data_IF_150711508206
#
_entry.id   IF_150711508206
#
_cell.length_a   1.000
_cell.length_b   1.000
_cell.length_c   1.000
_cell.angle_alpha   90.00
_cell.angle_beta   90.00
_cell.angle_gamma   90.00
#
_symmetry.space_group_name_H-M   'P 1'
#
loop_
_entity.id
_entity.type
_entity.pdbx_description
1 polymer ?
#
# COMPACT_ATOMS: atom_id res chain seq x y z
N UNK A 1 4.97 9.51 84.45
CA UNK A 1 3.98 10.09 83.28
C UNK A 1 3.86 11.49 82.67
N UNK A 2 3.76 10.62 81.47
CA UNK A 2 3.97 12.03 80.25
C UNK A 2 2.54 12.24 80.22
N UNK A 3 2.56 14.07 79.62
CA UNK A 3 0.97 14.36 79.61
C UNK A 3 1.79 15.51 78.06
N UNK A 4 1.05 15.27 76.86
CA UNK A 4 1.48 15.66 75.58
C UNK A 4 -0.27 16.96 75.37
N UNK A 5 0.08 18.22 75.49
CA UNK A 5 -1.00 19.11 74.70
C UNK A 5 -0.05 20.35 74.35
N UNK A 6 -0.59 21.07 73.56
CA UNK A 6 -1.35 20.38 71.80
C UNK A 6 -0.82 21.48 70.74
N UNK A 7 -1.14 21.15 69.73
CA UNK A 7 -1.22 21.93 68.48
C UNK A 7 -2.41 21.56 67.48
N UNK A 8 -2.70 22.31 67.14
CA UNK A 8 -4.12 22.11 66.33
C UNK A 8 -4.61 22.21 64.98
N UNK A 9 -5.22 21.72 64.27
CA UNK A 9 -6.32 21.59 63.52
C UNK A 9 -5.64 21.16 61.82
N UNK A 10 -6.69 21.53 60.44
CA UNK A 10 -7.14 20.61 60.06
C UNK A 10 -6.90 20.18 58.14
N UNK A 11 -7.28 18.87 57.53
CA UNK A 11 -7.97 18.83 56.57
C UNK A 11 -6.64 19.49 55.52
N UNK A 12 -6.57 18.11 54.91
CA UNK A 12 -6.49 17.80 53.63
C UNK A 12 -6.62 16.19 53.07
N UNK A 13 -8.07 16.01 52.78
CA UNK A 13 -8.56 14.91 52.35
C UNK A 13 -8.29 14.79 50.40
N UNK A 14 -7.20 14.01 50.43
CA UNK A 14 -6.93 14.22 48.46
C UNK A 14 -6.75 12.52 48.40
N UNK A 15 -7.66 11.58 48.16
CA UNK A 15 -7.05 10.33 47.12
C UNK A 15 -6.53 10.59 46.55
N UNK A 16 -5.67 10.83 45.80
CA UNK A 16 -4.74 10.88 44.85
C UNK A 16 -4.94 8.96 44.06
N UNK A 17 -5.61 8.95 43.32
CA UNK A 17 -5.32 7.91 42.50
C UNK A 17 -4.43 7.66 41.66
N UNK A 18 -3.37 6.40 42.45
CA UNK A 18 -2.38 5.84 41.45
C UNK A 18 -1.94 6.02 40.12
N UNK A 19 -1.20 6.97 39.37
CA UNK A 19 -1.10 7.18 38.28
C UNK A 19 -0.38 5.51 38.18
N UNK A 20 -1.08 4.96 36.77
CA UNK A 20 -0.23 3.74 36.58
C UNK A 20 0.63 3.63 35.66
N UNK A 21 1.39 4.58 35.51
CA UNK A 21 2.91 4.97 34.58
C UNK A 21 3.97 6.04 35.73
N UNK A 22 5.12 6.04 35.33
CA UNK A 22 6.09 7.45 36.07
C UNK A 22 5.81 8.12 34.79
N UNK A 23 6.29 9.13 34.91
CA UNK A 23 6.34 9.98 33.64
C UNK A 23 6.92 9.86 32.60
N UNK A 24 7.97 9.24 32.38
CA UNK A 24 8.93 8.88 31.83
C UNK A 24 8.60 7.47 30.96
N UNK A 25 7.83 6.66 31.63
CA UNK A 25 6.71 5.89 30.89
C UNK A 25 5.77 6.09 30.05
N UNK A 26 5.10 7.37 30.37
CA UNK A 26 4.22 8.20 29.94
C UNK A 26 4.37 8.99 28.07
N UNK A 27 6.17 9.84 28.79
CA UNK A 27 6.39 9.77 27.33
C UNK A 27 7.26 9.32 26.75
N UNK A 28 7.86 8.13 26.90
CA UNK A 28 7.86 7.06 26.06
C UNK A 28 7.25 6.53 25.00
N UNK A 29 6.17 6.00 25.76
CA UNK A 29 4.83 5.71 25.26
C UNK A 29 4.43 6.29 24.29
N UNK A 30 4.12 7.42 24.35
CA UNK A 30 3.10 8.76 23.97
C UNK A 30 3.99 9.32 22.46
N UNK A 31 5.37 9.57 23.19
CA UNK A 31 6.50 9.78 22.08
C UNK A 31 6.55 8.24 20.69
N UNK A 32 6.64 6.97 21.42
CA UNK A 32 6.28 5.61 20.36
C UNK A 32 5.10 5.82 19.55
N UNK A 33 3.58 6.26 20.28
CA UNK A 33 2.69 6.23 19.28
C UNK A 33 2.43 7.84 18.32
N UNK A 34 2.79 8.31 18.90
CA UNK A 34 3.59 9.97 17.82
C UNK A 34 4.17 9.48 16.32
N UNK A 35 5.47 8.59 16.95
CA UNK A 35 6.50 8.01 16.01
C UNK A 35 5.31 7.15 15.30
N UNK A 36 5.19 6.34 15.36
CA UNK A 36 4.03 5.13 14.99
C UNK A 36 2.88 5.85 13.84
N UNK A 37 2.40 7.50 14.39
CA UNK A 37 0.86 7.77 13.79
C UNK A 37 1.97 8.91 12.47
N UNK A 38 3.29 8.99 12.84
CA UNK A 38 3.93 9.77 11.49
C UNK A 38 4.39 8.88 10.58
N UNK A 39 4.77 8.06 10.74
CA UNK A 39 5.01 6.65 9.88
C UNK A 39 4.00 6.25 9.24
N UNK A 40 2.57 5.76 9.54
CA UNK A 40 1.29 5.57 8.76
C UNK A 40 0.82 6.73 8.42
N UNK A 41 0.68 7.94 8.60
CA UNK A 41 0.88 9.42 7.98
C UNK A 41 1.62 9.79 6.15
N UNK A 42 3.07 9.11 6.62
CA UNK A 42 4.09 8.81 5.55
C UNK A 42 3.70 7.61 4.31
N UNK A 43 3.08 6.63 5.39
CA UNK A 43 2.96 5.38 4.28
C UNK A 43 1.07 5.70 3.22
N UNK A 44 0.39 6.85 3.73
CA UNK A 44 -0.67 7.28 3.69
C UNK A 44 -0.49 7.98 2.64
N UNK A 45 1.00 8.48 2.06
CA UNK A 45 1.11 9.75 1.74
C UNK A 45 1.92 9.48 0.44
N UNK A 46 2.68 8.29 0.53
CA UNK A 46 3.13 7.22 -0.34
C UNK A 46 2.22 6.36 -1.41
N UNK A 47 1.33 5.68 -0.75
CA UNK A 47 0.09 5.11 -1.03
C UNK A 47 -0.31 6.04 -2.20
N UNK A 48 -1.20 7.63 -1.71
CA UNK A 48 -1.55 7.93 -2.43
C UNK A 48 -0.38 9.00 -3.67
N UNK A 49 0.57 8.97 -3.58
CA UNK A 49 1.38 9.06 -4.95
C UNK A 49 1.64 8.08 -5.70
N UNK A 50 1.72 7.12 -5.10
CA UNK A 50 1.52 5.64 -6.28
C UNK A 50 0.26 5.48 -6.82
N UNK A 51 -1.14 6.02 -6.33
CA UNK A 51 -2.29 6.02 -6.82
C UNK A 51 -2.37 6.97 -7.91
N UNK A 52 -1.62 8.51 -8.05
CA UNK A 52 -1.72 9.47 -8.74
C UNK A 52 -0.66 9.75 -9.70
N UNK A 53 0.20 8.29 -9.89
CA UNK A 53 1.08 7.59 -10.73
C UNK A 53 0.39 6.90 -11.83
N UNK A 54 -0.51 5.97 -11.90
CA UNK A 54 -1.12 4.62 -12.49
C UNK A 54 -1.81 5.41 -13.66
N UNK A 55 -2.07 6.89 -13.55
CA UNK A 55 -3.41 7.39 -14.53
C UNK A 55 -2.59 7.53 -15.97
N UNK A 56 -1.48 7.18 -16.24
CA UNK A 56 -0.91 8.02 -17.76
C UNK A 56 -0.08 6.53 -18.43
N UNK A 57 -0.53 5.65 -18.48
CA UNK A 57 0.27 4.23 -19.22
C UNK A 57 -1.59 3.54 -19.53
N UNK A 58 -2.40 4.29 -20.67
CA UNK A 58 -3.34 3.77 -20.89
C UNK A 58 -3.00 3.34 -22.44
N UNK A 59 -2.73 1.97 -23.25
CA UNK A 59 -3.19 1.10 -24.03
C UNK A 59 -2.63 -0.12 -24.20
N UNK A 60 -2.79 -1.04 -23.42
CA UNK A 60 -2.85 -3.02 -23.83
C UNK A 60 -2.89 -2.94 -22.51
N UNK A 61 -3.56 -3.21 -21.32
CA UNK A 61 -3.31 -4.19 -20.48
C UNK A 61 -4.67 -4.24 -20.00
N UNK A 62 -5.68 -3.69 -19.99
CA UNK A 62 -7.03 -2.84 -19.48
C UNK A 62 -7.84 -4.52 -18.90
N UNK A 63 -7.37 -5.68 -19.55
CA UNK A 63 -8.39 -6.93 -19.10
C UNK A 63 -7.75 -7.42 -17.61
N UNK A 64 -6.33 -7.62 -17.59
CA UNK A 64 -5.39 -8.18 -16.80
C UNK A 64 -5.44 -7.46 -15.60
N UNK A 65 -5.15 -6.15 -15.72
CA UNK A 65 -4.93 -5.23 -14.50
C UNK A 65 -6.93 -4.98 -13.53
N UNK A 66 -7.61 -5.14 -14.13
CA UNK A 66 -9.37 -5.80 -13.85
C UNK A 66 -9.15 -6.86 -12.76
N UNK A 67 -8.67 -7.86 -13.49
CA UNK A 67 -8.64 -8.99 -12.61
C UNK A 67 -8.40 -9.12 -11.74
N UNK A 68 -6.51 -8.88 -11.49
CA UNK A 68 -5.32 -8.70 -10.44
C UNK A 68 -6.31 -7.54 -9.25
N UNK A 69 -7.30 -6.59 -9.64
CA UNK A 69 -7.32 -5.40 -8.94
C UNK A 69 -9.10 -6.30 -7.72
N UNK A 70 -9.20 -7.08 -8.82
CA UNK A 70 -10.57 -7.89 -8.43
C UNK A 70 -10.63 -8.87 -7.86
N UNK A 71 -9.37 -9.91 -7.75
CA UNK A 71 -9.20 -10.13 -6.49
C UNK A 71 -8.61 -10.32 -5.25
N UNK A 72 -7.73 -8.69 -5.40
CA UNK A 72 -7.41 -8.13 -4.22
C UNK A 72 -8.92 -7.68 -3.51
N UNK A 73 -9.68 -7.25 -3.90
CA UNK A 73 -10.88 -6.53 -3.53
C UNK A 73 -11.63 -7.64 -3.10
N UNK A 74 -11.58 -8.55 -3.30
CA UNK A 74 -12.65 -10.10 -2.83
C UNK A 74 -11.86 -10.58 -1.47
N UNK A 75 -10.32 -10.66 -1.60
CA UNK A 75 -9.72 -10.98 -0.40
C UNK A 75 -10.03 -10.22 0.67
N UNK A 76 -10.04 -8.62 0.36
CA UNK A 76 -10.43 -7.86 1.75
C UNK A 76 -11.83 -7.88 1.71
N UNK A 77 -12.40 -7.95 1.07
CA UNK A 77 -14.06 -8.40 1.74
C UNK A 77 -14.33 -9.50 2.14
N UNK A 78 -13.77 -10.59 1.99
CA UNK A 78 -13.90 -11.80 2.46
C UNK A 78 -13.18 -11.16 4.40
N UNK A 79 -12.15 -11.00 4.12
CA UNK A 79 -11.70 -10.49 5.44
C UNK A 79 -12.60 -9.61 6.46
N UNK A 80 -13.00 -8.79 5.86
CA UNK A 80 -14.03 -8.00 6.56
C UNK A 80 -15.47 -8.65 6.96
N UNK A 81 -15.97 -9.84 6.12
CA UNK A 81 -17.51 -10.43 5.95
C UNK A 81 -16.80 -11.18 7.05
N UNK A 82 -15.81 -12.02 7.39
CA UNK A 82 -15.02 -13.26 8.48
C UNK A 82 -15.06 -12.61 9.80
N UNK A 83 -14.56 -11.33 9.82
CA UNK A 83 -14.37 -10.19 11.04
C UNK A 83 -15.63 -10.06 11.29
N UNK A 84 -16.71 -10.05 10.49
CA UNK A 84 -17.99 -9.75 11.38
C UNK A 84 -18.79 -10.37 11.86
N UNK A 85 -18.59 -12.07 11.27
CA UNK A 85 -18.60 -12.99 11.69
C UNK A 85 -18.51 -13.65 12.70
N UNK A 86 -17.29 -13.51 13.12
CA UNK A 86 -16.56 -14.15 14.19
C UNK A 86 -16.73 -12.55 15.04
N UNK A 87 -16.95 -11.82 15.11
CA UNK A 87 -17.69 -10.85 16.08
C UNK A 87 -18.89 -11.48 16.33
N UNK A 88 -19.97 -11.11 15.67
CA UNK A 88 -21.33 -11.88 15.83
C UNK A 88 -20.95 -12.88 16.88
N UNK A 89 -20.50 -14.21 16.48
CA UNK A 89 -20.12 -15.60 17.22
C UNK A 89 -19.61 -15.44 18.79
N UNK A 90 -18.74 -14.40 18.72
CA UNK A 90 -17.83 -13.82 20.28
C UNK A 90 -18.92 -12.87 21.00
N UNK A 91 -19.81 -12.12 20.46
CA UNK A 91 -21.15 -11.82 21.51
C UNK A 91 -22.25 -12.47 21.35
N UNK A 92 -22.45 -13.58 21.01
CA UNK A 92 -23.05 -14.94 21.33
C UNK A 92 -22.60 -15.64 22.13
N UNK A 93 -21.38 -15.78 22.51
CA UNK A 93 -20.73 -16.79 23.50
C UNK A 93 -20.70 -15.85 24.99
N UNK A 94 -20.04 -14.40 24.45
CA UNK A 94 -20.06 -13.50 25.79
C UNK A 94 -21.56 -12.94 26.45
N UNK A 95 -22.37 -13.17 25.83
CA UNK A 95 -23.92 -13.52 26.45
C UNK A 95 -24.71 -14.67 27.23
N UNK A 96 -24.30 -15.73 26.79
CA UNK A 96 -24.28 -17.31 27.18
C UNK A 96 -23.47 -17.46 28.36
N UNK A 97 -22.21 -17.08 28.67
CA UNK A 97 -21.60 -17.09 29.53
C UNK A 97 -21.78 -15.84 30.59
N UNK A 98 -22.96 -15.45 30.57
CA UNK A 98 -23.39 -14.52 32.13
C UNK A 98 -24.36 -15.22 33.29
N UNK A 99 -23.48 -15.19 34.48
CA UNK A 99 -24.23 -15.98 35.08
C UNK A 99 -25.43 -15.80 35.86
N UNK A 100 -26.61 -15.98 36.21
CA UNK A 100 -27.79 -15.54 37.20
C UNK A 100 -28.26 -15.96 38.41
N UNK A 101 -27.62 -17.08 38.64
CA UNK A 101 -28.13 -17.69 40.04
C UNK A 101 -27.26 -18.00 40.82
N UNK A 102 -25.99 -18.62 41.03
CA UNK A 102 -25.23 -18.88 41.15
C UNK A 102 -24.57 -18.27 42.65
N UNK A 103 -24.85 -16.64 42.94
CA UNK A 103 -24.54 -16.03 43.81
C UNK A 103 -25.36 -15.71 44.83
N UNK A 104 -26.26 -16.23 45.06
CA UNK A 104 -27.21 -16.46 45.95
C UNK A 104 -27.09 -18.20 46.01
N UNK A 105 -26.94 -18.88 45.61
CA UNK A 105 -27.14 -20.01 46.35
C UNK A 105 -25.52 -20.56 47.21
N UNK A 106 -24.55 -19.84 46.35
CA UNK A 106 -23.43 -19.68 47.42
C UNK A 106 -23.41 -19.03 48.88
N UNK A 107 -23.89 -18.04 48.40
CA UNK A 107 -24.25 -16.81 49.80
C UNK A 107 -25.16 -18.24 51.05
N UNK A 108 -25.72 -18.46 50.88
CA UNK A 108 -27.00 -19.35 51.40
C UNK A 108 -25.98 -20.63 52.01
N UNK A 109 -25.31 -21.24 51.38
CA UNK A 109 -24.68 -22.67 51.63
C UNK A 109 -23.12 -21.83 52.76
N UNK A 110 -22.79 -20.95 52.62
CA UNK A 110 -21.34 -20.48 52.98
C UNK A 110 -22.47 -19.97 54.62
N UNK A 111 -23.30 -19.06 54.79
CA UNK A 111 -23.80 -18.82 56.15
C UNK A 111 -24.32 -20.51 56.89
N UNK A 112 -24.84 -21.28 56.03
CA UNK A 112 -25.60 -22.60 56.38
C UNK A 112 -24.17 -23.93 57.29
N UNK A 113 -23.65 -23.96 56.14
CA UNK A 113 -21.82 -23.93 56.88
C UNK A 113 -21.48 -23.24 58.01
N UNK A 114 -21.48 -22.21 58.07
CA UNK A 114 -20.81 -21.33 59.22
C UNK A 114 -21.58 -21.61 60.72
N UNK A 115 -23.41 -22.04 60.05
CA UNK A 115 -24.05 -22.41 60.96
C UNK A 115 -24.00 -23.77 61.90
N UNK A 116 -23.75 -24.51 60.89
CA UNK A 116 -23.49 -26.18 61.29
C UNK A 116 -22.30 -26.21 62.34
N UNK A 117 -20.66 -24.79 62.10
CA UNK A 117 -20.05 -24.99 62.79
C UNK A 117 -20.40 -24.31 64.55
N UNK A 118 -21.36 -24.18 64.81
CA UNK A 118 -21.91 -23.57 65.60
C UNK A 118 -22.01 -24.51 66.87
N UNK A 119 -21.02 -24.09 67.81
CA UNK A 119 -21.25 -25.12 69.20
C UNK A 119 -21.62 -24.38 70.71
N UNK A 120 -22.27 -24.64 71.61
CA UNK A 120 -22.21 -24.38 72.91
C UNK A 120 -21.14 -23.86 73.56
N UNK A 121 -20.04 -23.56 73.19
CA UNK A 121 -18.45 -22.98 73.07
C UNK A 121 -18.23 -21.81 72.07
N UNK A 122 -19.07 -21.44 71.28
CA UNK A 122 -18.57 -20.60 70.15
C UNK A 122 -18.92 -19.18 70.65
N UNK A 123 -17.59 -18.42 70.24
CA UNK A 123 -17.61 -16.90 70.77
C UNK A 123 -18.17 -16.08 69.76
N UNK A 124 -18.92 -16.47 68.84
CA UNK A 124 -19.44 -16.21 67.27
C UNK A 124 -20.97 -16.02 67.62
N UNK A 125 -21.31 -15.95 68.40
CA UNK A 125 -23.40 -16.53 69.00
C UNK A 125 -23.79 -15.58 69.83
N UNK A 126 -24.74 -15.05 69.56
CA UNK A 126 -25.52 -13.68 69.84
C UNK A 126 -27.40 -13.71 70.01
N UNK A 127 -27.81 -12.94 70.83
CA UNK A 127 -28.99 -13.33 71.32
C UNK A 127 -29.66 -12.22 70.32
N UNK A 128 -30.52 -13.36 69.44
CA UNK A 128 -31.06 -12.20 68.32
C UNK A 128 -33.02 -12.49 68.42
N UNK A 129 -32.91 -11.39 69.46
CA UNK A 129 -34.34 -11.73 70.10
C UNK A 129 -35.45 -11.06 69.21
N UNK A 130 -35.51 -10.82 67.50
CA UNK A 130 -36.48 -10.79 66.53
C UNK A 130 -36.23 -12.11 65.83
N UNK A 131 -35.13 -12.74 65.39
CA UNK A 131 -35.20 -13.74 64.73
C UNK A 131 -36.29 -14.98 65.15
N UNK A 132 -36.83 -14.97 66.31
CA UNK A 132 -38.28 -16.35 67.11
C UNK A 132 -39.82 -15.67 66.01
N UNK A 133 -39.86 -14.66 65.51
CA UNK A 133 -40.70 -14.29 64.81
C UNK A 133 -40.75 -14.60 63.10
N UNK A 134 -41.84 -15.22 62.76
CA UNK A 134 -41.67 -15.62 61.47
C UNK A 134 -42.14 -14.15 60.50
N UNK A 135 -40.83 -14.39 59.77
CA UNK A 135 -40.47 -12.76 58.69
C UNK A 135 -41.90 -13.34 57.52
N UNK A 136 -41.91 -12.30 57.31
CA UNK A 136 -43.07 -12.12 55.76
C UNK A 136 -42.41 -12.24 54.14
N UNK A 137 -41.30 -12.72 54.38
CA UNK A 137 -40.47 -12.73 53.12
C UNK A 137 -40.10 -14.43 53.20
N UNK A 138 -40.88 -15.03 53.52
CA UNK A 138 -40.51 -16.45 53.32
C UNK A 138 -41.05 -17.28 52.39
N UNK A 139 -40.05 -18.23 51.36
CA UNK A 139 -40.66 -19.21 50.47
C UNK A 139 -41.23 -20.10 50.95
N UNK A 140 -41.96 -20.54 49.98
CA UNK A 140 -42.22 -21.88 50.92
C UNK A 140 -42.00 -22.90 50.15
N UNK A 141 -41.69 -24.02 50.44
CA UNK A 141 -40.86 -25.30 50.07
C UNK A 141 -41.31 -25.94 48.35
N UNK A 142 -42.65 -25.49 48.43
CA UNK A 142 -43.36 -26.20 47.24
C UNK A 142 -42.17 -24.89 45.78
N UNK A 143 -42.56 -23.94 46.67
CA UNK A 143 -42.20 -22.91 45.18
C UNK A 143 -41.01 -22.94 45.51
N UNK A 144 -39.87 -22.78 46.12
CA UNK A 144 -38.47 -23.31 46.02
C UNK A 144 -38.16 -24.45 45.10
N UNK A 145 -38.39 -25.48 45.38
CA UNK A 145 -38.74 -26.86 44.71
C UNK A 145 -38.94 -26.78 43.40
N UNK A 146 -40.36 -25.73 42.92
CA UNK A 146 -40.49 -25.58 41.32
C UNK A 146 -39.42 -24.55 40.73
N UNK A 147 -38.71 -23.50 41.76
CA UNK A 147 -37.93 -22.39 40.85
C UNK A 147 -36.71 -22.98 41.08
N UNK A 148 -35.93 -24.50 41.46
CA UNK A 148 -34.51 -24.93 41.69
C UNK A 148 -34.97 -26.17 40.29
N UNK A 149 -36.08 -26.93 40.20
CA UNK A 149 -36.00 -27.51 39.06
C UNK A 149 -36.29 -26.58 37.61
N UNK A 150 -36.92 -25.80 37.79
CA UNK A 150 -36.68 -24.84 36.06
C UNK A 150 -35.31 -24.29 36.66
N UNK A 151 -34.88 -23.94 37.13
CA UNK A 151 -33.42 -23.24 37.09
C UNK A 151 -32.67 -24.80 36.73
N UNK A 152 -32.95 -25.63 37.23
CA UNK A 152 -32.14 -26.98 36.64
C UNK A 152 -32.71 -27.37 34.88
N UNK A 153 -33.85 -27.22 34.74
CA UNK A 153 -34.01 -27.49 33.01
C UNK A 153 -33.19 -26.13 32.45
N UNK A 154 -33.41 -25.25 32.99
CA UNK A 154 -32.54 -23.97 32.48
C UNK A 154 -31.36 -23.73 32.14
N UNK A 155 -30.68 -24.64 32.92
CA UNK A 155 -29.58 -24.94 32.89
C UNK A 155 -29.04 -26.27 31.90
N UNK A 156 -29.64 -27.08 32.10
CA UNK A 156 -29.58 -28.18 30.80
C UNK A 156 -29.44 -27.73 29.65
N UNK A 157 -30.86 -27.22 29.30
CA UNK A 157 -30.82 -25.80 28.00
C UNK A 157 -29.57 -25.60 27.52
N UNK A 158 -29.08 -24.49 28.38
CA UNK A 158 -28.19 -23.79 28.09
C UNK A 158 -26.57 -24.40 28.18
N UNK A 159 -26.53 -25.83 28.74
CA UNK A 159 -25.23 -26.79 28.39
C UNK A 159 -25.40 -27.33 26.85
N UNK A 160 -26.61 -27.70 26.46
CA UNK A 160 -26.85 -28.40 25.12
C UNK A 160 -26.75 -26.92 23.80
N UNK A 161 -27.43 -25.91 24.78
CA UNK A 161 -27.06 -24.70 23.64
C UNK A 161 -25.62 -24.42 23.61
N UNK A 162 -24.65 -24.39 24.53
CA UNK A 162 -23.03 -24.03 24.67
C UNK A 162 -22.48 -24.97 23.88
N UNK A 163 -22.66 -26.52 23.96
CA UNK A 163 -22.43 -27.26 23.06
C UNK A 163 -22.55 -27.24 21.85
N UNK A 164 -24.00 -26.82 21.40
CA UNK A 164 -23.89 -26.58 19.78
C UNK A 164 -23.27 -25.16 19.88
N UNK A 165 -23.32 -24.48 20.34
CA UNK A 165 -22.69 -23.17 20.15
C UNK A 165 -21.13 -23.11 19.73
N UNK A 166 -20.10 -24.38 20.48
CA UNK A 166 -18.81 -24.69 20.39
C UNK A 166 -18.28 -25.46 18.84
N UNK A 167 -19.56 -26.37 18.81
CA UNK A 167 -19.60 -26.68 17.45
C UNK A 167 -20.14 -25.68 16.46
N UNK A 168 -20.37 -24.76 16.36
CA UNK A 168 -20.80 -23.75 15.56
C UNK A 168 -19.00 -23.03 15.63
N UNK A 169 -18.73 -22.57 16.34
CA UNK A 169 -17.21 -21.77 16.48
C UNK A 169 -16.30 -22.53 15.79
N UNK A 170 -16.18 -23.85 16.44
CA UNK A 170 -15.29 -24.86 15.69
C UNK A 170 -14.98 -24.84 13.83
N UNK A 171 -16.29 -25.12 13.50
CA UNK A 171 -16.92 -25.42 12.14
C UNK A 171 -16.95 -23.98 11.23
N UNK A 172 -16.84 -22.37 11.91
CA UNK A 172 -16.71 -21.33 11.66
C UNK A 172 -15.44 -21.05 11.54
N UNK A 173 -14.32 -21.53 12.69
CA UNK A 173 -12.57 -21.10 12.40
C UNK A 173 -12.27 -21.48 11.58
N UNK A 174 -12.71 -22.90 10.96
CA UNK A 174 -12.39 -23.94 10.00
C UNK A 174 -12.36 -23.38 9.00
N UNK A 175 -13.89 -23.21 8.56
CA UNK A 175 -13.92 -22.85 6.89
C UNK A 175 -13.79 -21.72 6.94
N UNK A 176 -13.52 -20.69 7.45
CA UNK A 176 -13.36 -19.26 7.30
C UNK A 176 -11.75 -18.87 7.06
N UNK A 177 -11.02 -20.39 7.57
CA UNK A 177 -9.42 -20.36 7.41
C UNK A 177 -9.17 -20.76 6.33
N UNK A 178 -9.74 -21.88 5.62
CA UNK A 178 -9.78 -22.35 4.48
C UNK A 178 -10.09 -21.63 3.46
N UNK A 179 -11.65 -20.82 3.43
CA UNK A 179 -11.67 -19.85 2.51
C UNK A 179 -10.71 -19.02 2.31
N UNK A 180 -9.87 -18.10 3.55
CA UNK A 180 -8.85 -17.30 3.68
C UNK A 180 -7.72 -17.55 2.54
N UNK A 181 -7.42 -19.01 2.82
CA UNK A 181 -6.16 -19.75 2.29
C UNK A 181 -6.59 -19.92 0.63
N UNK A 182 -7.63 -20.81 0.20
CA UNK A 182 -8.06 -20.49 -1.28
C UNK A 182 -7.79 -19.42 -1.33
N UNK A 183 -8.38 -17.87 -1.24
CA UNK A 183 -8.19 -16.83 -1.75
C UNK A 183 -6.67 -16.48 -2.06
N UNK A 184 -6.09 -16.90 -0.59
CA UNK A 184 -4.68 -16.14 -0.86
C UNK A 184 -4.05 -16.83 -1.71
N UNK A 185 -4.08 -18.08 -2.26
CA UNK A 185 -3.56 -19.02 -3.33
C UNK A 185 -3.85 -18.54 -4.84
N UNK A 186 -5.36 -18.23 -4.80
CA UNK A 186 -5.81 -17.49 -6.16
C UNK A 186 -5.45 -16.33 -6.18
N UNK A 187 -5.02 -15.52 -5.65
CA UNK A 187 -4.54 -13.97 -5.88
C UNK A 187 -2.78 -14.29 -6.02
N UNK A 188 -1.90 -15.20 -5.09
CA UNK A 188 -0.90 -15.86 -5.66
C UNK A 188 -0.41 -16.22 -6.87
N UNK A 189 -1.94 -17.12 -7.29
CA UNK A 189 -1.66 -17.54 -8.66
C UNK A 189 -1.36 -16.17 -9.60
N UNK A 190 -2.50 -15.46 -9.56
CA UNK A 190 -2.80 -14.42 -10.21
C UNK A 190 -1.59 -13.24 -10.63
N UNK A 191 -0.94 -13.04 -9.24
CA UNK A 191 0.32 -12.39 -9.51
C UNK A 191 1.51 -12.97 -9.78
N UNK A 192 1.60 -14.27 -9.14
CA UNK A 192 2.84 -15.39 -10.53
C UNK A 192 2.74 -14.82 -11.28
N UNK A 193 1.47 -15.36 -12.35
CA UNK A 193 1.11 -15.45 -13.29
C UNK A 193 1.13 -13.71 -14.43
N UNK A 194 0.82 -12.87 -13.34
CA UNK A 194 1.29 -11.22 -13.97
C UNK A 194 2.60 -10.89 -13.36
N UNK A 195 3.48 -11.83 -13.11
CA UNK A 195 5.10 -11.31 -13.02
C UNK A 195 5.49 -12.08 -14.14
N UNK A 196 5.34 -13.20 -14.48
CA UNK A 196 5.40 -14.08 -15.32
C UNK A 196 5.41 -13.32 -16.57
N UNK A 197 3.87 -12.49 -16.74
CA UNK A 197 3.65 -11.57 -18.09
C UNK A 197 4.55 -10.36 -18.03
N UNK A 198 5.12 -9.71 -16.74
CA UNK A 198 5.81 -8.40 -17.14
C UNK A 198 6.93 -9.24 -17.64
N UNK A 199 7.63 -10.27 -17.05
CA UNK A 199 8.71 -10.75 -17.15
C UNK A 199 9.05 -10.92 -18.71
N UNK A 200 8.18 -11.78 -19.34
CA UNK A 200 7.80 -12.32 -20.62
C UNK A 200 8.36 -10.89 -21.58
N UNK A 201 7.06 -9.63 -21.31
CA UNK A 201 6.95 -8.62 -21.86
C UNK A 201 8.84 -7.79 -22.30
N UNK A 202 8.75 -7.87 -20.43
CA UNK A 202 10.47 -7.34 -20.37
C UNK A 202 11.37 -7.79 -21.28
N UNK A 203 11.22 -9.30 -21.39
CA UNK A 203 12.73 -10.02 -22.49
C UNK A 203 12.54 -9.78 -23.47
N UNK A 204 11.09 -9.60 -24.39
CA UNK A 204 10.74 -9.20 -25.59
C UNK A 204 11.19 -7.89 -26.07
N UNK A 205 10.99 -6.80 -25.22
CA UNK A 205 11.21 -5.93 -25.17
C UNK A 205 12.58 -5.33 -25.20
N UNK A 206 13.53 -6.71 -24.39
CA UNK A 206 15.45 -6.60 -24.42
C UNK A 206 15.60 -7.05 -25.56
N UNK A 207 14.88 -8.12 -26.02
CA UNK A 207 15.50 -8.76 -27.48
C UNK A 207 15.13 -7.91 -28.82
N UNK A 208 13.78 -7.18 -28.65
CA UNK A 208 13.74 -6.11 -29.77
C UNK A 208 14.72 -5.05 -29.25
N UNK A 209 15.25 -4.32 -28.29
CA UNK A 209 16.27 -3.27 -28.61
C UNK A 209 17.49 -3.97 -28.55
N UNK A 210 18.33 -5.16 -28.37
CA UNK A 210 18.90 -5.62 -28.76
C UNK A 210 19.09 -6.15 -30.34
N UNK A 211 18.29 -6.60 -31.24
CA UNK A 211 18.24 -6.72 -32.38
C UNK A 211 17.86 -5.27 -33.16
N UNK A 212 17.17 -4.29 -32.65
CA UNK A 212 17.51 -2.25 -33.15
C UNK A 212 18.23 -2.13 -32.89
N UNK A 213 19.39 -1.95 -32.08
CA UNK A 213 20.64 -1.55 -31.38
C UNK A 213 21.51 -2.24 -32.55
N UNK A 214 21.83 -3.39 -33.25
CA UNK A 214 22.14 -4.62 -33.54
C UNK A 214 22.13 -3.99 -35.37
N UNK A 215 21.10 -4.37 -35.73
CA UNK A 215 20.63 -3.98 -37.00
C UNK A 215 20.45 -2.96 -37.45
N UNK A 216 19.54 -2.24 -36.73
CA UNK A 216 19.00 -0.55 -37.20
C UNK A 216 19.72 0.62 -37.00
N UNK A 217 19.85 0.26 -35.69
CA UNK A 217 20.85 1.65 -35.12
C UNK A 217 22.22 1.44 -35.40
N UNK A 218 23.23 0.47 -35.25
CA UNK A 218 24.26 0.35 -35.69
C UNK A 218 24.90 1.15 -36.73
N UNK A 219 24.06 0.25 -38.00
CA UNK A 219 24.52 0.30 -39.66
C UNK A 219 23.45 1.79 -39.83
N UNK A 220 22.54 2.18 -39.51
CA UNK A 220 22.05 3.41 -40.13
C UNK A 220 22.74 4.51 -39.28
N UNK A 221 22.89 4.44 -38.09
CA UNK A 221 24.02 5.50 -37.48
C UNK A 221 25.14 5.50 -38.40
N UNK A 222 25.90 4.65 -38.72
CA UNK A 222 27.22 4.56 -39.63
C UNK A 222 26.84 5.12 -40.74
N UNK A 223 25.73 4.84 -41.88
CA UNK A 223 25.55 5.25 -43.02
C UNK A 223 25.05 6.66 -42.70
N UNK A 224 24.65 7.35 -42.00
CA UNK A 224 23.82 8.87 -41.47
C UNK A 224 25.23 9.57 -41.16
N UNK A 225 26.32 8.62 -40.51
CA UNK A 225 27.10 9.96 -40.05
C UNK A 225 28.27 9.99 -41.75
N UNK A 226 28.40 9.06 -42.18
CA UNK A 226 28.67 8.77 -43.38
C UNK A 226 28.12 9.72 -44.70
N UNK A 227 27.12 9.74 -44.69
CA UNK A 227 26.07 11.13 -45.54
C UNK A 227 26.39 12.04 -44.91
N UNK A 228 26.77 12.21 -43.73
CA UNK A 228 26.27 14.09 -42.83
C UNK A 228 28.14 14.07 -43.25
N UNK A 229 28.98 13.48 -43.30
CA UNK A 229 30.48 13.73 -43.50
C UNK A 229 30.95 13.94 -44.86
N UNK A 230 29.98 13.52 -45.52
CA UNK A 230 29.70 13.57 -47.51
C UNK A 230 29.13 15.24 -47.68
N UNK A 231 28.31 15.67 -46.78
CA UNK A 231 27.52 16.50 -47.35
C UNK A 231 28.27 17.52 -46.52
N UNK A 232 28.68 17.63 -45.85
CA UNK A 232 29.94 18.55 -45.15
C UNK A 232 31.14 18.76 -46.49
N UNK A 233 31.57 17.50 -46.61
CA UNK A 233 32.13 17.86 -47.76
C UNK A 233 32.08 18.68 -49.25
N UNK A 234 30.67 18.10 -49.43
CA UNK A 234 30.14 18.62 -50.51
C UNK A 234 29.54 20.32 -50.32
N UNK A 235 29.44 20.98 -48.93
CA UNK A 235 29.27 21.91 -48.94
C UNK A 235 30.61 22.76 -49.19
N UNK A 236 31.21 22.17 -48.21
CA UNK A 236 32.75 22.90 -48.16
C UNK A 236 33.80 23.00 -49.76
N UNK A 237 33.30 22.23 -50.57
CA UNK A 237 33.58 21.70 -52.01
C UNK A 237 33.05 22.82 -53.18
N UNK A 238 31.76 23.64 -52.64
CA UNK A 238 31.02 24.65 -52.86
C UNK A 238 31.12 26.04 -52.29
N UNK A 239 31.74 26.09 -51.13
CA UNK A 239 31.34 27.40 -50.69
C UNK A 239 33.04 28.03 -51.43
N UNK A 240 33.99 27.06 -51.26
CA UNK A 240 35.33 27.30 -51.78
C UNK A 240 35.22 28.31 -53.42
N UNK A 241 34.19 27.73 -54.86
CA UNK A 241 33.97 28.31 -55.61
C UNK A 241 32.86 29.50 -55.47
N UNK A 242 31.90 29.38 -54.70
CA UNK A 242 31.00 30.45 -54.47
C UNK A 242 31.98 32.17 -53.88
N UNK A 243 33.12 31.68 -52.80
CA UNK A 243 33.34 33.36 -52.14
C UNK A 243 34.29 33.52 -53.97
N UNK A 244 34.96 32.92 -54.18
CA UNK A 244 35.37 33.43 -55.43
C UNK A 244 34.23 34.04 -56.63
N UNK A 245 33.44 33.98 -56.97
CA UNK A 245 32.33 34.18 -58.03
C UNK A 245 31.99 35.84 -57.07
N UNK A 246 31.82 35.84 -55.83
CA UNK A 246 31.25 36.39 -55.02
C UNK A 246 32.18 37.46 -55.07
N UNK A 247 33.60 37.51 -54.87
CA UNK A 247 34.87 38.18 -54.44
C UNK A 247 34.91 38.72 -55.79
N UNK A 248 34.91 38.36 -56.93
CA UNK A 248 34.65 38.68 -58.59
C UNK A 248 33.77 39.48 -58.43
N UNK A 249 32.40 39.39 -58.72
CA UNK A 249 31.36 40.55 -58.27
C UNK A 249 31.60 41.63 -57.56
N UNK A 250 31.71 41.66 -56.27
CA UNK A 250 32.75 42.43 -55.50
C UNK A 250 33.56 43.13 -55.85
N UNK A 251 34.83 42.60 -56.40
CA UNK A 251 35.89 43.67 -57.07
C UNK A 251 35.20 44.22 -58.09
N UNK A 252 34.44 43.51 -58.85
CA UNK A 252 34.01 44.60 -60.15
C UNK A 252 32.65 45.82 -59.59
N UNK A 253 32.12 45.66 -58.18
CA UNK A 253 31.63 47.21 -57.92
C UNK A 253 32.29 48.30 -58.34
N UNK A 254 33.97 48.38 -57.72
CA UNK A 254 34.72 49.49 -57.45
C UNK A 254 35.70 50.22 -58.90
N UNK A 255 35.42 49.57 -59.88
CA UNK A 255 35.55 49.84 -61.66
C UNK A 255 35.07 51.46 -61.57
N UNK A 256 35.55 52.39 -62.10
CA UNK A 256 35.59 53.80 -61.86
C UNK A 256 34.98 54.30 -63.06
N UNK A 257 34.28 55.31 -62.37
CA UNK A 257 33.35 55.84 -63.61
C UNK A 257 32.69 55.12 -64.87
N UNK A 258 32.68 55.05 -66.26
CA UNK A 258 32.32 54.53 -67.21
C UNK A 258 32.50 53.07 -67.53
N UNK A 259 33.71 53.00 -66.69
CA UNK A 259 34.32 51.66 -66.62
C UNK A 259 33.23 50.48 -65.86
N UNK A 260 32.68 50.86 -65.06
CA UNK A 260 31.54 50.08 -64.30
C UNK A 260 30.30 49.94 -65.27
N UNK A 261 30.74 49.14 -66.55
CA UNK A 261 29.90 48.49 -67.25
C UNK A 261 29.38 47.14 -66.72
N UNK A 262 27.82 46.76 -67.05
CA UNK A 262 27.73 45.37 -66.62
C UNK A 262 27.82 44.73 -67.87
N UNK A 263 29.37 44.39 -68.02
CA UNK A 263 29.69 43.55 -69.30
C UNK A 263 29.00 41.91 -69.13
N UNK A 264 28.57 41.73 -70.60
CA UNK A 264 28.49 40.04 -70.45
C UNK A 264 28.96 38.97 -70.04
N UNK A 265 30.08 38.86 -69.50
CA UNK A 265 30.44 38.50 -68.40
C UNK A 265 30.13 38.34 -67.27
N UNK A 266 29.81 39.48 -66.64
CA UNK A 266 28.80 39.82 -65.30
C UNK A 266 27.87 39.58 -65.40
N UNK A 267 26.75 40.00 -66.50
CA UNK A 267 25.43 39.75 -66.38
C UNK A 267 24.90 38.02 -66.82
N UNK A 268 25.76 37.21 -67.81
CA UNK A 268 25.32 36.00 -68.39
C UNK A 268 25.64 34.84 -68.14
N UNK A 269 27.20 35.34 -67.09
CA UNK A 269 28.03 34.18 -66.31
C UNK A 269 28.27 34.28 -65.09
N UNK A 270 28.78 35.42 -64.46
CA UNK A 270 29.61 35.84 -63.18
C UNK A 270 28.40 35.25 -61.75
N UNK A 271 27.00 35.95 -62.75
CA UNK A 271 25.85 36.21 -61.93
C UNK A 271 24.76 35.10 -61.89
N UNK A 272 25.02 34.30 -62.86
CA UNK A 272 24.10 33.50 -62.80
C UNK A 272 25.34 32.23 -61.93
N UNK A 273 26.49 32.40 -62.45
CA UNK A 273 26.83 31.30 -61.56
C UNK A 273 27.18 31.68 -60.13
N UNK A 274 26.88 32.14 -59.42
CA UNK A 274 26.99 32.83 -58.11
C UNK A 274 25.47 32.54 -57.27
N UNK A 275 24.58 32.54 -58.17
CA UNK A 275 22.84 32.51 -58.09
C UNK A 275 23.01 31.24 -57.98
N UNK A 276 23.41 30.26 -58.67
CA UNK A 276 23.36 28.75 -58.82
C UNK A 276 24.27 28.16 -57.66
N UNK A 277 25.46 28.60 -57.79
CA UNK A 277 26.35 28.19 -56.42
C UNK A 277 25.93 28.09 -55.41
N UNK A 278 25.10 29.15 -55.23
CA UNK A 278 24.33 30.02 -53.69
C UNK A 278 23.25 28.88 -53.72
N UNK A 279 22.71 28.63 -54.71
CA UNK A 279 21.07 27.93 -54.31
C UNK A 279 21.47 26.30 -53.82
N UNK A 280 22.71 25.81 -55.02
CA UNK A 280 23.60 24.38 -54.40
C UNK A 280 23.66 24.12 -53.08
N UNK A 281 24.46 25.19 -52.29
CA UNK A 281 24.96 25.74 -51.08
C UNK A 281 23.80 25.52 -49.65
N UNK A 282 22.85 26.17 -50.20
CA UNK A 282 21.26 26.45 -49.63
C UNK A 282 20.92 25.09 -49.43
N UNK A 283 20.71 24.47 -50.85
CA UNK A 283 20.28 23.08 -50.49
C UNK A 283 20.74 22.01 -49.94
N UNK A 284 22.16 22.07 -50.21
CA UNK A 284 22.86 21.22 -49.27
C UNK A 284 23.28 21.13 -47.45
N UNK A 285 22.95 22.75 -46.98
CA UNK A 285 23.05 22.96 -46.20
C UNK A 285 21.76 22.73 -45.24
N UNK A 286 20.48 22.26 -46.10
CA UNK A 286 19.41 21.96 -45.42
C UNK A 286 19.11 20.69 -45.39
N UNK A 287 19.59 20.13 -46.37
CA UNK A 287 19.95 18.32 -46.67
C UNK A 287 20.78 17.56 -45.39
N UNK A 288 22.11 18.44 -44.97
CA UNK A 288 22.91 18.45 -43.76
C UNK A 288 22.32 18.66 -42.28
N UNK A 289 21.14 19.75 -42.41
CA UNK A 289 20.13 19.74 -41.46
C UNK A 289 19.29 19.08 -41.24
N UNK A 290 18.24 18.19 -42.19
CA UNK A 290 17.54 16.95 -42.07
C UNK A 290 18.27 15.93 -41.96
N UNK A 291 18.91 15.50 -41.86
CA UNK A 291 19.92 14.33 -41.86
C UNK A 291 20.86 14.12 -40.25
N UNK A 292 21.42 15.52 -40.20
CA UNK A 292 21.75 15.43 -38.51
C UNK A 292 20.26 15.76 -37.29
N UNK A 293 19.03 16.32 -37.78
CA UNK A 293 17.44 16.27 -37.06
C UNK A 293 17.23 14.70 -36.74
N UNK A 294 17.51 13.75 -38.13
CA UNK A 294 16.68 12.17 -38.21
C UNK A 294 18.10 11.51 -37.59
N UNK A 295 19.19 11.86 -36.89
CA UNK A 295 20.08 11.32 -36.20
C UNK A 295 19.96 11.21 -34.52
N UNK A 296 19.43 12.33 -34.55
CA UNK A 296 18.95 12.93 -32.95
C UNK A 296 17.93 12.24 -32.35
N UNK A 297 17.26 12.38 -33.81
CA UNK A 297 15.31 11.42 -33.25
C UNK A 297 15.35 10.15 -32.46
N UNK A 298 16.89 9.27 -33.56
CA UNK A 298 17.13 7.74 -33.55
C UNK A 298 17.88 7.69 -32.23
N UNK A 299 18.30 8.66 -31.64
CA UNK A 299 18.88 8.70 -30.28
C UNK A 299 18.05 8.72 -29.31
N UNK A 300 16.92 9.74 -29.01
CA UNK A 300 16.17 10.06 -28.19
C UNK A 300 15.39 8.80 -28.45
N UNK A 301 14.70 8.17 -29.45
CA UNK A 301 14.13 6.96 -29.36
C UNK A 301 14.50 5.75 -28.56
N UNK A 302 16.21 5.68 -29.32
CA UNK A 302 17.29 5.07 -27.83
C UNK A 302 16.67 4.95 -26.68
N UNK A 303 16.76 6.00 -26.00
CA UNK A 303 16.76 6.53 -24.75
C UNK A 303 15.21 6.08 -24.28
N UNK A 304 14.40 6.54 -25.19
CA UNK A 304 13.21 6.29 -24.42
C UNK A 304 13.05 4.61 -24.17
N UNK A 305 13.29 3.93 -24.86
CA UNK A 305 13.38 2.29 -24.90
C UNK A 305 14.16 1.43 -23.67
N UNK A 306 15.55 2.41 -23.49
CA UNK A 306 16.37 2.36 -22.50
C UNK A 306 15.46 2.48 -21.00
N UNK A 307 14.55 3.81 -20.90
CA UNK A 307 14.09 3.94 -20.28
C UNK A 307 12.37 3.16 -19.18
N UNK A 308 12.26 2.34 -20.26
CA UNK A 308 10.64 1.91 -20.37
C UNK A 308 11.50 0.29 -19.61
N UNK A 309 12.39 -0.08 -20.14
CA UNK A 309 12.82 -1.20 -19.65
C UNK A 309 13.57 -1.00 -17.88
N UNK A 310 13.84 0.16 -17.68
CA UNK A 310 14.27 0.14 -16.22
C UNK A 310 13.30 0.31 -15.58
N UNK A 311 11.82 1.16 -16.05
CA UNK A 311 10.50 1.04 -15.24
C UNK A 311 10.02 -0.25 -14.83
N UNK A 312 10.57 -1.62 -15.34
CA UNK A 312 9.97 -2.81 -15.56
C UNK A 312 10.72 -3.64 -14.98
N UNK A 313 11.61 -3.39 -13.76
CA UNK A 313 12.00 -4.02 -12.46
C UNK A 313 11.26 -4.76 -11.19
N UNK A 314 11.36 -5.87 -11.67
CA UNK A 314 10.93 -7.36 -10.65
C UNK A 314 10.27 -7.16 -9.37
N UNK A 315 11.21 -6.00 -8.71
CA UNK A 315 11.76 -6.37 -7.20
C UNK A 315 10.27 -5.53 -5.99
N UNK A 316 9.88 -4.57 -6.28
CA UNK A 316 9.38 -3.86 -5.11
C UNK A 316 7.74 -5.11 -4.60
N UNK A 317 7.29 -5.52 -5.53
CA UNK A 317 5.49 -6.00 -5.40
C UNK A 317 5.66 -7.61 -4.41
N UNK A 318 6.91 -8.52 -4.65
CA UNK A 318 7.27 -9.64 -4.06
C UNK A 318 6.92 -9.66 -2.31
N UNK A 319 7.92 -8.69 -2.01
CA UNK A 319 8.48 -8.27 -0.51
C UNK A 319 7.05 -8.47 0.79
N UNK A 320 6.12 -8.38 0.17
CA UNK A 320 4.44 -8.24 1.34
C UNK A 320 3.84 -9.56 1.47
N UNK A 321 4.54 -10.43 0.08
CA UNK A 321 3.49 -11.82 0.54
C UNK A 321 4.11 -12.62 1.36
N UNK A 322 4.91 -13.31 1.59
CA UNK A 322 5.62 -13.98 2.34
C UNK A 322 5.38 -14.45 3.85
N UNK A 323 4.20 -14.11 4.47
CA UNK A 323 4.01 -14.35 5.80
C UNK A 323 2.85 -14.61 6.35
N UNK A 324 2.09 -15.27 5.18
CA UNK A 324 0.70 -15.49 4.74
C UNK A 324 0.55 -16.34 5.93
N UNK A 325 -0.10 -16.86 7.31
CA UNK A 325 -0.38 -17.55 8.60
C UNK A 325 -1.01 -19.19 7.59
N UNK A 326 -0.98 -20.17 8.44
CA UNK A 326 -1.36 -21.34 8.39
C UNK A 326 -2.80 -21.50 8.56
N UNK A 327 -3.63 -22.31 8.31
CA UNK A 327 -5.05 -23.17 8.68
C UNK A 327 -4.62 -23.19 9.73
N UNK A 328 -4.06 -23.53 10.75
CA UNK A 328 -3.82 -24.31 12.20
C UNK A 328 -3.91 -22.52 12.60
N UNK A 329 -3.07 -21.64 12.82
CA UNK A 329 -2.90 -20.65 13.12
C UNK A 329 -4.13 -19.54 13.15
N UNK A 330 -4.78 -19.75 12.15
CA UNK A 330 -5.59 -19.41 11.51
C UNK A 330 -6.96 -19.42 12.45
N UNK A 331 -6.85 -20.74 12.82
CA UNK A 331 -8.29 -21.40 13.75
C UNK A 331 -7.78 -21.22 15.16
N UNK A 332 -6.40 -20.96 15.48
CA UNK A 332 -6.10 -20.70 17.01
C UNK A 332 -5.17 -21.89 17.47
N UNK A 333 -5.05 -22.65 16.91
CA UNK A 333 -4.30 -23.75 17.32
C UNK A 333 -2.43 -24.00 17.28
#
# INVERSE_FOLDING_TARGET
MSSQILVSRPYFDTRVAAAKYIPEEWFTNDSTLLNRAVADRNQKKNFFLLTTRSEKFSLSTRDHETIFFNDFQQEVELIRSIQALLKKTLDQTVNQIRPSDWSGKQQAYSLDDRCGCFNNRSTDTQQHLSSAVLQGQVCDEEVWRKFTGDNLRLAEREEVASQALRRLIERVLQETSEDLRAQCAAVDQAFNQRCMEVSQAKTQLELHLAQAIHTYTKQKSWLRRMNISSLQQAVYDKEAPLRVAESRLHYRTFRPNMELCRDQPYLCSLLGEASELNSKVSALQQQLYEACKSLSDLKESRLFLEKDISCKTKEKCMTHRTCYPSVTVLSGY
#
